data_IF_442863452231
#
_entry.id   IF_442863452231
#
_cell.length_a   1.000
_cell.length_b   1.000
_cell.length_c   1.000
_cell.angle_alpha   90.00
_cell.angle_beta   90.00
_cell.angle_gamma   90.00
#
_symmetry.space_group_name_H-M   'P 1'
#
loop_
_entity.id
_entity.type
_entity.pdbx_description
1 polymer ?
#
# COMPACT_ATOMS: atom_id res chain seq x y z
N UNK A 1 9.84 -46.90 40.33
CA UNK A 1 9.11 -47.11 39.07
C UNK A 1 7.86 -47.32 39.04
N UNK A 2 6.62 -46.05 38.59
CA UNK A 2 7.08 -45.44 37.60
C UNK A 2 6.92 -43.56 38.77
N UNK A 3 7.46 -42.76 37.88
CA UNK A 3 7.54 -41.39 38.01
C UNK A 3 6.67 -40.60 38.05
N UNK A 4 5.35 -39.79 38.26
CA UNK A 4 4.62 -39.42 37.99
C UNK A 4 4.85 -37.97 37.69
N UNK A 5 4.13 -38.00 36.14
CA UNK A 5 4.18 -36.86 35.29
C UNK A 5 4.01 -35.43 35.54
N UNK A 6 4.46 -34.63 36.22
CA UNK A 6 3.72 -33.23 36.87
C UNK A 6 4.08 -32.23 35.23
N UNK A 7 2.82 -32.13 34.95
CA UNK A 7 2.85 -31.03 33.93
C UNK A 7 3.24 -30.33 34.33
N UNK A 8 3.69 -28.95 33.35
CA UNK A 8 3.99 -27.49 33.89
C UNK A 8 3.43 -26.76 34.12
N UNK A 9 2.56 -26.74 35.26
CA UNK A 9 1.31 -25.29 35.20
C UNK A 9 2.02 -24.08 35.12
N UNK A 10 3.25 -23.66 34.79
CA UNK A 10 4.01 -22.64 34.39
C UNK A 10 3.59 -21.97 32.92
N UNK A 11 3.17 -22.87 32.46
CA UNK A 11 2.89 -22.55 30.79
C UNK A 11 1.62 -21.88 30.76
N UNK A 12 0.54 -21.75 31.32
CA UNK A 12 -0.63 -21.20 31.36
C UNK A 12 -0.71 -20.53 32.11
N UNK A 13 0.19 -19.93 33.27
CA UNK A 13 0.34 -18.41 33.93
C UNK A 13 0.77 -17.74 32.54
N UNK A 14 1.60 -17.54 31.89
CA UNK A 14 2.48 -17.04 30.94
C UNK A 14 1.49 -16.36 30.20
N UNK A 15 0.40 -17.26 29.10
CA UNK A 15 -0.61 -16.52 28.32
C UNK A 15 -1.23 -15.25 28.87
N UNK A 16 -1.99 -15.15 30.65
CA UNK A 16 -2.62 -14.50 31.30
C UNK A 16 -2.50 -13.22 31.38
N UNK A 17 -0.81 -13.12 30.97
CA UNK A 17 0.09 -11.81 31.99
C UNK A 17 -0.24 -11.13 30.12
N UNK A 18 -0.24 -11.35 29.20
CA UNK A 18 -0.46 -10.59 27.95
C UNK A 18 -1.13 -9.34 27.78
N UNK A 19 -2.28 -9.36 28.69
CA UNK A 19 -3.48 -8.28 28.43
C UNK A 19 -3.50 -7.71 29.73
N UNK A 20 -2.68 -6.93 29.89
CA UNK A 20 -2.52 -5.69 30.75
C UNK A 20 -2.80 -4.62 28.99
N UNK A 21 -3.60 -4.07 28.71
CA UNK A 21 -3.95 -2.50 28.46
C UNK A 21 -3.34 -1.83 28.91
N UNK A 22 -2.34 -1.11 28.82
CA UNK A 22 -1.69 0.27 29.15
C UNK A 22 -2.72 1.09 28.64
N UNK A 23 -3.72 1.77 29.46
CA UNK A 23 -4.27 2.80 28.81
C UNK A 23 -3.32 3.95 29.01
N UNK A 24 -3.29 4.29 27.74
CA UNK A 24 -2.21 5.26 27.78
C UNK A 24 -2.83 7.15 28.26
N UNK A 25 -2.32 7.47 29.03
CA UNK A 25 -2.40 8.83 30.16
C UNK A 25 -2.22 9.81 28.97
N UNK A 26 -2.78 10.40 28.28
CA UNK A 26 -2.34 11.98 27.49
C UNK A 26 -1.23 12.80 27.97
N UNK A 27 -1.33 12.56 29.29
CA UNK A 27 -0.24 13.21 30.14
C UNK A 27 1.34 13.02 30.38
N UNK A 28 1.31 11.66 30.09
CA UNK A 28 2.50 11.21 30.38
C UNK A 28 3.56 10.68 28.63
N UNK A 29 2.61 11.45 27.51
CA UNK A 29 3.32 10.83 26.40
C UNK A 29 4.01 12.08 26.48
N UNK A 30 5.99 11.49 25.94
CA UNK A 30 6.78 12.74 25.72
C UNK A 30 5.97 13.45 24.30
N UNK A 31 6.43 14.75 24.00
CA UNK A 31 6.57 15.49 23.47
C UNK A 31 6.68 14.80 21.65
N UNK A 32 6.06 14.33 21.08
CA UNK A 32 5.85 13.97 19.63
C UNK A 32 6.01 14.73 18.73
N UNK A 33 7.64 14.20 18.19
CA UNK A 33 8.26 15.30 17.58
C UNK A 33 7.63 15.10 16.09
N UNK A 34 7.23 16.00 16.06
CA UNK A 34 6.19 16.39 14.58
C UNK A 34 7.33 16.46 13.54
N UNK A 35 8.40 16.25 13.19
CA UNK A 35 9.13 16.22 11.78
C UNK A 35 9.17 14.60 11.28
N UNK A 36 8.91 13.15 12.23
CA UNK A 36 8.61 12.36 11.51
C UNK A 36 7.28 11.92 11.20
N UNK A 37 6.56 13.03 11.07
CA UNK A 37 5.31 12.55 10.31
C UNK A 37 5.05 12.23 8.68
N UNK A 38 5.59 11.18 8.14
CA UNK A 38 5.14 11.21 6.94
C UNK A 38 3.88 12.16 6.70
N UNK A 39 3.97 12.91 4.99
CA UNK A 39 2.97 13.78 5.25
C UNK A 39 2.50 12.99 3.92
N UNK A 40 0.85 12.59 4.60
CA UNK A 40 0.28 12.26 3.22
C UNK A 40 -0.57 13.77 2.54
N UNK A 41 -0.18 13.49 1.21
CA UNK A 41 -0.59 14.71 0.23
C UNK A 41 -0.65 13.99 -0.98
N UNK A 42 -1.53 14.47 -1.49
CA UNK A 42 -2.46 14.74 -2.47
C UNK A 42 -1.44 15.63 -3.98
N UNK A 43 -0.88 15.13 -5.45
CA UNK A 43 -0.91 13.60 -5.67
C UNK A 43 -0.09 12.24 -4.79
N UNK A 44 -0.69 10.99 -4.78
CA UNK A 44 -0.03 10.38 -4.32
C UNK A 44 0.87 9.65 -5.15
N UNK A 45 1.30 10.04 -6.66
CA UNK A 45 2.18 10.20 -7.34
C UNK A 45 2.41 11.10 -8.27
N UNK A 46 4.13 11.20 -8.14
CA UNK A 46 4.52 12.89 -8.82
C UNK A 46 4.98 12.74 -9.65
N UNK A 47 5.58 11.67 -9.98
CA UNK A 47 6.46 11.48 -10.84
C UNK A 47 6.42 11.06 -12.81
N UNK A 48 5.13 10.80 -12.33
CA UNK A 48 4.22 10.25 -13.48
C UNK A 48 2.85 11.00 -13.38
N UNK A 49 2.22 11.46 -14.89
CA UNK A 49 0.64 11.67 -14.42
C UNK A 49 0.07 10.40 -15.11
N UNK A 50 -1.08 10.84 -13.57
CA UNK A 50 -1.99 9.09 -13.63
C UNK A 50 -2.76 9.48 -13.88
N UNK A 51 -4.06 8.40 -14.36
CA UNK A 51 -5.60 9.01 -14.54
C UNK A 51 -6.23 7.45 -14.70
N UNK A 52 -7.72 7.47 -14.37
CA UNK A 52 -8.70 6.82 -14.90
C UNK A 52 -8.26 5.78 -13.66
N UNK A 53 -7.96 5.58 -12.02
CA UNK A 53 -7.55 4.77 -11.06
C UNK A 53 -8.77 3.53 -10.99
N UNK A 54 -8.22 2.24 -10.81
CA UNK A 54 -8.62 1.44 -10.25
C UNK A 54 -8.11 0.39 -9.72
N UNK A 55 -8.50 -0.17 -8.32
CA UNK A 55 -7.91 -0.45 -6.76
C UNK A 55 -8.41 -1.98 -6.74
N UNK A 56 -7.51 -2.54 -6.45
CA UNK A 56 -7.60 -4.52 -6.16
C UNK A 56 -7.02 -4.40 -4.91
N UNK A 57 -7.45 -4.84 -3.57
CA UNK A 57 -6.58 -5.66 -2.53
C UNK A 57 -6.49 -7.27 -2.83
N UNK A 58 -5.17 -7.53 -2.50
CA UNK A 58 -4.61 -8.97 -2.68
C UNK A 58 -3.83 -9.61 -1.72
N UNK A 59 -3.91 -10.45 -0.88
CA UNK A 59 -3.35 -10.62 0.23
C UNK A 59 -2.24 -9.57 0.95
N UNK A 60 -3.67 -8.68 1.25
CA UNK A 60 -3.50 -7.79 2.58
C UNK A 60 -2.14 -5.87 1.50
N UNK A 61 -2.04 -6.60 0.39
CA UNK A 61 -1.80 -5.42 -0.91
C UNK A 61 -2.98 -4.43 -1.44
N UNK A 62 -2.73 -3.25 -1.49
CA UNK A 62 -3.68 -2.81 -2.25
C UNK A 62 -2.65 -2.32 -3.63
N UNK A 63 -3.40 -2.90 -5.09
CA UNK A 63 -2.81 -3.17 -5.88
C UNK A 63 -3.39 -1.51 -6.73
N UNK A 64 -2.81 -0.42 -7.01
CA UNK A 64 -3.75 0.57 -8.17
C UNK A 64 -3.19 0.64 -9.67
N UNK A 65 -4.29 0.38 -10.15
CA UNK A 65 -4.04 0.56 -11.54
C UNK A 65 -4.59 1.67 -11.86
N UNK A 66 -3.35 2.03 -13.49
CA UNK A 66 -3.72 3.56 -13.55
C UNK A 66 -3.84 3.92 -15.45
N UNK A 67 -4.38 4.89 -15.89
CA UNK A 67 -3.73 5.22 -17.79
C UNK A 67 -2.64 6.11 -17.28
N UNK A 68 -1.49 6.07 -18.03
CA UNK A 68 -0.52 7.04 -18.11
C UNK A 68 -0.81 7.98 -19.32
N UNK A 69 -1.15 9.17 -18.28
CA UNK A 69 -1.32 10.36 -19.41
C UNK A 69 0.25 10.81 -20.14
N UNK A 70 0.66 11.04 -21.13
CA UNK A 70 1.75 11.30 -21.88
C UNK A 70 1.54 12.58 -23.31
N UNK A 71 0.12 13.52 -22.93
CA UNK A 71 -0.25 14.77 -23.49
C UNK A 71 1.05 15.47 -23.13
N UNK A 72 1.45 16.17 -24.93
CA UNK A 72 2.29 17.10 -24.52
C UNK A 72 1.39 18.90 -24.28
N UNK A 73 2.06 19.54 -23.76
CA UNK A 73 1.00 20.99 -23.48
C UNK A 73 0.19 21.53 -24.24
N UNK A 74 1.35 21.47 -25.62
CA UNK A 74 -0.35 21.92 -27.13
C UNK A 74 -0.96 21.01 -27.53
N UNK A 75 -0.88 19.39 -27.01
CA UNK A 75 -1.61 18.57 -27.64
C UNK A 75 -2.99 18.78 -26.87
N UNK A 76 -4.04 18.54 -27.68
CA UNK A 76 -5.50 19.20 -27.37
C UNK A 76 -6.08 17.60 -26.73
N UNK A 77 -5.60 16.66 -26.31
CA UNK A 77 -6.35 14.98 -26.45
C UNK A 77 -5.73 14.51 -25.48
N UNK A 78 -6.44 13.35 -24.76
CA UNK A 78 -5.88 12.62 -24.40
C UNK A 78 -4.46 12.13 -25.18
N UNK A 79 -3.22 11.73 -24.42
CA UNK A 79 -2.50 11.03 -25.36
C UNK A 79 -2.14 9.73 -24.19
N UNK A 80 -2.32 8.50 -24.57
CA UNK A 80 -1.82 7.24 -23.31
C UNK A 80 -1.62 5.83 -24.46
N UNK A 81 -0.30 5.48 -23.93
CA UNK A 81 0.21 4.38 -24.48
C UNK A 81 0.10 2.88 -23.77
N UNK A 82 0.12 3.02 -22.38
CA UNK A 82 0.55 2.16 -21.39
C UNK A 82 -0.59 2.26 -20.15
N UNK A 83 -0.63 1.51 -19.45
CA UNK A 83 -1.35 1.41 -17.99
C UNK A 83 -0.04 0.75 -16.76
N UNK A 84 -0.04 1.65 -15.61
CA UNK A 84 0.23 1.16 -14.86
C UNK A 84 0.17 0.85 -13.77
N UNK A 85 1.54 0.14 -12.88
CA UNK A 85 0.67 -0.39 -11.58
C UNK A 85 1.69 0.25 -11.10
N UNK A 86 0.87 0.22 -9.54
CA UNK A 86 1.41 0.49 -8.22
C UNK A 86 0.92 -0.17 -7.14
N UNK A 87 1.81 -0.55 -5.66
CA UNK A 87 1.57 -1.28 -4.98
C UNK A 87 1.40 -0.81 -3.37
N UNK A 88 1.09 -0.49 -2.69
CA UNK A 88 0.74 -0.33 -1.19
C UNK A 88 0.56 -1.06 -0.43
N UNK A 89 1.29 -1.69 0.85
CA UNK A 89 0.82 -2.08 2.15
C UNK A 89 -0.14 -1.58 3.02
N UNK A 90 0.61 -0.33 3.05
CA UNK A 90 0.37 1.04 4.38
C UNK A 90 -0.24 2.30 3.43
N UNK A 91 -1.30 2.01 2.10
CA UNK A 91 -1.79 3.21 1.46
C UNK A 91 -0.85 4.62 1.31
N UNK A 92 0.73 4.71 1.79
CA UNK A 92 1.26 6.17 2.06
C UNK A 92 3.10 5.56 1.10
N UNK A 93 3.38 4.33 1.45
CA UNK A 93 4.30 4.16 0.50
C UNK A 93 3.46 3.29 -0.81
N UNK A 94 4.24 3.78 -2.06
CA UNK A 94 3.77 3.36 -2.87
C UNK A 94 4.91 2.92 -4.20
N UNK A 95 5.36 1.25 -4.27
CA UNK A 95 5.75 0.46 -4.98
C UNK A 95 5.62 0.68 -6.33
N UNK A 96 6.27 1.67 -7.18
CA UNK A 96 6.00 1.59 -8.73
C UNK A 96 6.17 -0.53 -9.61
N UNK A 97 5.50 -0.79 -10.28
CA UNK A 97 5.78 -1.84 -10.73
C UNK A 97 6.18 -2.39 -12.05
N UNK A 98 7.10 -2.87 -13.20
CA UNK A 98 7.09 -2.94 -14.84
C UNK A 98 5.66 -2.78 -15.28
N UNK A 99 5.48 -2.10 -16.12
CA UNK A 99 4.45 -2.10 -16.94
C UNK A 99 3.64 -3.15 -17.26
N UNK A 100 2.78 -3.50 -17.29
CA UNK A 100 1.99 -4.79 -17.17
C UNK A 100 0.89 -4.95 -18.41
N UNK A 101 0.91 -3.46 -19.06
CA UNK A 101 0.12 -3.55 -20.41
C UNK A 101 0.31 -2.79 -21.10
N UNK A 102 -0.02 -2.45 -22.30
CA UNK A 102 0.82 -1.54 -23.39
C UNK A 102 -0.53 -1.90 -24.61
N UNK A 103 -1.00 -0.58 -25.20
CA UNK A 103 -1.29 -0.77 -26.54
C UNK A 103 -1.26 -2.07 -27.98
N UNK A 104 0.25 -2.20 -27.88
CA UNK A 104 0.41 -3.06 -28.90
C UNK A 104 0.70 -4.53 -28.71
N UNK A 105 0.27 -4.64 -26.89
CA UNK A 105 -0.11 -5.95 -26.56
C UNK A 105 -1.74 -6.60 -27.23
N UNK A 106 -2.53 -5.43 -27.37
CA UNK A 106 -3.35 -6.02 -28.27
C UNK A 106 -3.99 -5.98 -30.09
N UNK A 107 -3.65 -6.86 -30.64
CA UNK A 107 -3.32 -7.08 -31.78
C UNK A 107 -4.45 -5.74 -33.05
N UNK A 108 -5.68 -5.89 -32.32
CA UNK A 108 -6.88 -4.96 -32.97
C UNK A 108 -6.46 -3.87 -32.54
N UNK A 109 -5.95 -3.33 -31.64
CA UNK A 109 -5.77 -1.72 -30.94
C UNK A 109 -4.85 -1.29 -31.71
N UNK A 110 -4.96 0.43 -31.85
CA UNK A 110 -4.55 1.37 -32.58
C UNK A 110 -4.02 2.56 -31.85
N UNK A 111 -4.40 2.73 -30.54
CA UNK A 111 -4.22 3.86 -30.13
C UNK A 111 -5.18 3.22 -28.71
N UNK A 112 -4.58 4.69 -27.85
CA UNK A 112 -5.87 5.53 -26.58
C UNK A 112 -5.90 4.01 -25.74
N UNK A 113 -4.83 4.34 -24.87
CA UNK A 113 -5.00 2.80 -23.35
C UNK A 113 -6.22 4.01 -22.07
N UNK A 114 -7.29 4.05 -22.84
CA UNK A 114 -8.90 4.07 -22.14
C UNK A 114 -9.44 3.04 -21.91
#
# INVERSE_FOLDING_TARGET
>A
MPTMMQLPIYLIAFLLLACSKQGVNPENTPPVNITDQKQYNNPIITHKFTADPAALVHEGTVYLYTGHDEAELDYNFYKMNEWLVFSSTNMIDWEEHPVPLQISDFDWAKADAW
#
